data_IF_094810898904
#
_entry.id   IF_094810898904
#
_cell.length_a   1.000
_cell.length_b   1.000
_cell.length_c   1.000
_cell.angle_alpha   90.00
_cell.angle_beta   90.00
_cell.angle_gamma   90.00
#
_symmetry.space_group_name_H-M   'P 1'
#
loop_
_entity.id
_entity.type
_entity.pdbx_description
1 polymer ?
#
# COMPACT_ATOMS: atom_id res chain seq x y z
N UNK A 1 4.67 -2.17 -17.97
CA UNK A 1 5.90 -1.48 -18.29
C UNK A 1 6.20 -1.86 -16.49
N UNK A 2 7.49 -2.17 -16.73
CA UNK A 2 7.83 -2.25 -15.16
C UNK A 2 7.94 -0.49 -14.67
N UNK A 3 8.16 -0.76 -13.17
CA UNK A 3 8.16 0.05 -12.48
C UNK A 3 9.66 0.41 -12.85
N UNK A 4 10.31 1.65 -13.00
CA UNK A 4 11.75 2.01 -13.06
C UNK A 4 11.77 2.96 -12.21
N UNK A 5 12.66 2.65 -11.21
CA UNK A 5 13.76 3.77 -10.51
C UNK A 5 14.98 4.37 -11.17
N UNK A 6 15.31 5.72 -11.70
CA UNK A 6 16.40 6.23 -11.82
C UNK A 6 17.26 7.26 -10.83
N UNK A 7 18.41 6.81 -10.02
CA UNK A 7 19.01 7.80 -9.24
C UNK A 7 19.88 8.80 -10.37
N UNK A 8 18.97 10.10 -10.12
CA UNK A 8 19.77 11.25 -10.53
C UNK A 8 20.90 11.69 -9.63
N UNK A 9 20.92 11.95 -8.28
CA UNK A 9 21.99 12.64 -7.91
C UNK A 9 22.10 11.88 -6.23
N UNK A 10 22.69 11.89 -5.69
CA UNK A 10 23.35 11.20 -4.13
C UNK A 10 24.40 12.62 -3.31
N UNK A 11 23.36 12.74 -2.41
CA UNK A 11 24.00 13.77 -1.68
C UNK A 11 25.71 13.47 -0.81
N UNK A 12 27.01 13.71 -0.97
CA UNK A 12 27.68 13.83 -0.77
C UNK A 12 28.28 13.22 0.84
N UNK A 13 27.48 14.19 1.44
CA UNK A 13 27.69 14.47 3.06
C UNK A 13 26.53 13.48 3.80
N UNK A 14 25.41 13.11 3.33
CA UNK A 14 24.02 12.43 4.11
C UNK A 14 24.10 11.19 2.80
N UNK A 15 23.09 10.44 3.35
CA UNK A 15 22.05 9.42 2.95
C UNK A 15 21.13 9.44 1.53
N UNK A 16 20.73 11.26 1.81
CA UNK A 16 19.87 11.39 1.04
C UNK A 16 19.89 11.35 -0.56
N UNK A 17 19.01 11.26 -1.49
CA UNK A 17 19.07 10.87 -2.89
C UNK A 17 17.80 11.10 -3.54
N UNK A 18 17.96 12.36 -4.40
CA UNK A 18 16.85 12.21 -5.31
C UNK A 18 17.00 11.59 -6.65
N UNK A 19 15.25 11.23 -7.21
CA UNK A 19 15.52 10.37 -8.08
C UNK A 19 14.18 10.84 -8.73
N UNK A 20 13.76 9.76 -9.77
CA UNK A 20 12.80 9.26 -10.64
C UNK A 20 12.27 8.14 -10.66
N UNK A 21 10.84 8.28 -10.42
CA UNK A 21 10.09 6.83 -10.11
C UNK A 21 9.17 7.20 -11.89
N UNK A 22 9.26 5.82 -12.26
CA UNK A 22 8.84 5.57 -13.53
C UNK A 22 7.08 4.46 -13.48
N UNK A 23 6.54 4.77 -13.75
CA UNK A 23 5.48 3.93 -13.89
C UNK A 23 4.36 3.78 -15.29
N UNK A 24 3.06 3.18 -15.48
CA UNK A 24 2.63 2.71 -16.96
C UNK A 24 1.97 4.51 -16.90
N UNK A 25 1.43 5.45 -15.53
CA UNK A 25 0.54 6.11 -15.07
C UNK A 25 1.48 7.50 -15.41
N UNK A 26 3.02 7.53 -15.62
CA UNK A 26 3.30 8.24 -15.26
C UNK A 26 4.92 8.25 -14.37
N UNK A 27 5.86 9.46 -14.49
CA UNK A 27 6.82 10.05 -13.94
C UNK A 27 6.67 10.64 -13.02
N UNK A 28 7.45 10.79 -11.78
CA UNK A 28 6.97 11.14 -10.87
C UNK A 28 8.82 11.21 -10.10
N UNK A 29 9.16 12.49 -9.65
CA UNK A 29 10.39 12.70 -8.96
C UNK A 29 10.56 12.08 -7.09
N UNK A 30 11.35 11.98 -6.55
CA UNK A 30 11.32 11.12 -5.38
C UNK A 30 12.78 12.19 -4.61
N UNK A 31 12.50 12.15 -3.31
CA UNK A 31 11.67 12.36 -2.50
C UNK A 31 10.04 13.04 -2.94
N UNK A 32 9.09 12.28 -2.71
CA UNK A 32 8.20 12.97 -3.17
C UNK A 32 6.26 12.67 -2.04
N UNK A 33 6.00 13.75 -1.43
CA UNK A 33 4.90 13.63 -0.97
C UNK A 33 3.69 12.65 -1.18
N UNK A 34 2.74 12.21 -0.98
CA UNK A 34 2.05 11.26 -1.15
C UNK A 34 0.34 11.88 -0.65
N UNK A 35 0.01 12.44 -1.13
CA UNK A 35 -1.53 12.84 -0.81
C UNK A 35 -2.12 11.59 -0.72
N UNK A 36 -3.10 11.23 0.15
CA UNK A 36 -4.11 10.36 0.77
C UNK A 36 -5.41 10.18 0.35
N UNK A 37 -5.63 9.01 -0.62
CA UNK A 37 -6.70 8.98 -0.99
C UNK A 37 -7.76 7.92 -0.69
N UNK A 38 -8.19 8.04 0.97
CA UNK A 38 -7.79 7.36 1.66
C UNK A 38 -9.43 6.36 1.04
N UNK A 39 -10.76 6.56 0.46
CA UNK A 39 -11.56 5.92 -0.40
C UNK A 39 -11.74 6.28 -1.39
N UNK A 40 -10.56 6.12 -2.34
CA UNK A 40 -10.28 7.00 -3.90
C UNK A 40 -10.61 7.85 -3.73
N UNK A 41 -10.46 9.11 -3.06
CA UNK A 41 -10.95 10.57 -3.00
C UNK A 41 -9.58 11.23 -2.06
N UNK A 42 -9.07 12.23 -2.54
CA UNK A 42 -8.25 13.16 -2.14
C UNK A 42 -9.37 13.87 -1.20
N UNK A 43 -9.50 14.30 -0.07
CA UNK A 43 -10.77 14.47 0.83
C UNK A 43 -10.25 16.29 0.34
N UNK A 44 -11.05 17.31 0.04
CA UNK A 44 -11.31 18.46 -0.47
C UNK A 44 -10.20 18.89 -1.42
N UNK A 45 -10.17 18.25 -2.44
CA UNK A 45 -9.26 18.03 -3.81
C UNK A 45 -9.73 17.05 -5.00
N UNK A 46 -9.92 17.56 -6.02
CA UNK A 46 -10.38 16.95 -7.08
C UNK A 46 -8.69 16.34 -8.10
N UNK A 47 -9.15 15.36 -9.18
CA UNK A 47 -8.28 14.79 -9.49
C UNK A 47 -7.20 16.30 -10.42
N UNK A 48 -7.80 17.24 -10.62
CA UNK A 48 -7.03 17.96 -11.72
C UNK A 48 -6.41 18.64 -11.06
N UNK A 49 -6.59 19.36 -9.26
CA UNK A 49 -6.24 20.11 -8.08
C UNK A 49 -5.23 19.24 -8.24
N UNK A 50 -5.05 18.22 -7.51
CA UNK A 50 -4.14 17.05 -7.48
C UNK A 50 -2.98 17.28 -8.62
N UNK A 51 -3.13 17.32 -9.95
CA UNK A 51 -2.44 17.49 -10.79
C UNK A 51 -1.44 19.11 -10.70
N UNK A 52 -2.77 20.33 -10.59
CA UNK A 52 -2.04 21.37 -10.49
C UNK A 52 -1.06 21.45 -9.32
N UNK A 53 -1.14 21.47 -7.89
CA UNK A 53 -0.42 21.06 -7.11
C UNK A 53 0.91 20.49 -7.54
N UNK A 54 0.97 19.57 -8.65
CA UNK A 54 2.63 18.28 -8.90
C UNK A 54 2.44 17.71 -7.71
N UNK A 55 1.23 17.01 -7.10
CA UNK A 55 1.20 15.95 -6.93
C UNK A 55 1.87 14.52 -7.97
N UNK A 56 2.89 13.89 -7.97
CA UNK A 56 3.02 13.11 -8.55
C UNK A 56 2.45 11.75 -8.34
N UNK A 57 2.29 11.39 -7.31
CA UNK A 57 1.39 10.35 -7.06
C UNK A 57 0.96 10.27 -5.52
N UNK A 58 -0.38 9.13 -5.51
CA UNK A 58 -1.17 9.30 -4.46
C UNK A 58 -1.38 8.31 -4.13
N UNK A 59 -1.76 8.32 -2.47
CA UNK A 59 -1.56 6.97 -1.92
C UNK A 59 -3.22 6.75 -1.62
N UNK A 60 -3.67 5.29 -1.72
CA UNK A 60 -4.79 4.90 -1.81
C UNK A 60 -4.81 3.65 -0.46
N UNK A 61 -5.61 3.44 0.48
CA UNK A 61 -5.73 2.40 1.72
C UNK A 61 -6.72 1.51 0.97
N UNK A 62 -5.87 0.53 0.94
CA UNK A 62 -6.14 -1.22 1.10
C UNK A 62 -7.90 -1.10 1.71
N UNK A 63 -7.14 -0.83 2.76
CA UNK A 63 -8.07 -1.76 4.34
C UNK A 63 -9.49 -0.64 3.94
N UNK A 64 -9.35 0.06 3.74
CA UNK A 64 -10.98 1.12 3.42
C UNK A 64 -11.25 0.63 2.64
N UNK A 65 -10.84 0.57 1.61
CA UNK A 65 -11.15 0.06 0.45
C UNK A 65 -12.15 -1.39 0.12
N UNK A 66 -11.61 -2.32 0.49
CA UNK A 66 -11.87 -3.81 1.24
C UNK A 66 -12.99 -3.54 1.64
N UNK A 67 -13.20 -2.59 2.75
CA UNK A 67 -14.42 -2.47 2.99
C UNK A 67 -15.29 -1.90 3.01
N UNK A 68 -15.20 -0.54 2.19
CA UNK A 68 -16.37 0.24 1.22
C UNK A 68 -15.79 1.08 0.50
N UNK A 69 -16.29 0.82 -0.89
CA UNK A 69 -17.40 0.30 -1.45
C UNK A 69 -17.24 -1.49 -1.39
N UNK A 70 -16.13 -1.95 -1.33
CA UNK A 70 -15.31 -3.41 -1.52
C UNK A 70 -14.55 -3.44 -2.89
N UNK A 71 -13.52 -3.91 -3.07
CA UNK A 71 -12.52 -4.41 -3.88
C UNK A 71 -13.21 -4.85 -5.36
N UNK A 72 -14.43 -5.79 -5.37
CA UNK A 72 -14.85 -5.95 -6.10
C UNK A 72 -15.67 -5.06 -7.27
N UNK A 73 -16.20 -4.26 -6.36
CA UNK A 73 -16.94 -2.78 -7.10
C UNK A 73 -16.12 -1.92 -7.85
N UNK A 74 -14.78 -1.95 -7.43
CA UNK A 74 -13.51 -0.83 -7.69
C UNK A 74 -12.87 -1.77 -8.44
N UNK A 75 -12.91 -3.56 -8.88
CA UNK A 75 -12.55 -3.78 -10.15
C UNK A 75 -13.74 -3.84 -11.38
N UNK A 76 -14.84 -3.62 -10.76
CA UNK A 76 -15.67 -3.58 -12.30
C UNK A 76 -15.97 -1.98 -12.67
N UNK A 77 -15.35 -1.36 -12.43
CA UNK A 77 -15.30 0.06 -12.76
C UNK A 77 -14.23 0.23 -13.63
N UNK A 78 -13.11 -0.80 -13.60
CA UNK A 78 -11.67 -0.78 -13.86
C UNK A 78 -10.74 -0.44 -13.67
N UNK A 79 -10.58 -0.58 -12.54
CA UNK A 79 -9.43 -0.28 -11.39
C UNK A 79 -9.60 1.28 -10.82
N UNK A 80 -9.04 1.38 -9.58
CA UNK A 80 -8.71 3.12 -8.99
C UNK A 80 -8.70 3.83 -10.16
N UNK A 81 -8.00 3.69 -10.97
CA UNK A 81 -7.95 4.72 -12.43
C UNK A 81 -9.35 5.17 -12.53
N UNK A 82 -9.57 4.68 -13.06
CA UNK A 82 -10.98 4.80 -13.56
C UNK A 82 -12.21 5.28 -12.20
N UNK A 83 -12.14 4.27 -11.35
CA UNK A 83 -12.97 4.82 -10.20
C UNK A 83 -12.72 6.38 -9.41
N UNK A 84 -11.46 6.63 -9.83
CA UNK A 84 -11.46 7.80 -9.14
C UNK A 84 -11.18 9.16 -10.19
N UNK A 85 -11.27 8.36 -11.62
CA UNK A 85 -11.04 9.81 -12.61
C UNK A 85 -9.98 10.29 -12.58
N UNK A 86 -8.79 9.19 -12.13
CA UNK A 86 -7.42 10.02 -11.52
C UNK A 86 -6.50 9.05 -12.88
N UNK A 87 -5.93 9.88 -13.08
CA UNK A 87 -4.92 9.65 -14.63
C UNK A 87 -3.11 9.28 -13.98
N UNK A 88 -2.87 9.81 -13.01
CA UNK A 88 -1.15 9.71 -12.48
C UNK A 88 -1.40 8.11 -11.62
N UNK A 89 0.26 8.20 -11.51
CA UNK A 89 0.85 7.23 -10.58
C UNK A 89 -0.37 6.64 -9.01
N UNK A 90 -0.71 5.31 -8.71
CA UNK A 90 -1.08 5.39 -7.60
C UNK A 90 -0.61 4.46 -6.75
N UNK A 91 0.14 4.13 -5.68
CA UNK A 91 0.29 3.24 -4.53
C UNK A 91 -0.93 3.10 -3.24
N UNK A 92 -0.99 2.02 -3.69
CA UNK A 92 -1.57 1.32 -2.40
C UNK A 92 -1.11 0.19 -1.25
N UNK A 93 -1.54 0.87 -0.02
CA UNK A 93 -0.76 0.45 1.41
C UNK A 93 -1.50 -1.28 1.27
N UNK A 94 -0.85 -1.76 2.43
CA UNK A 94 -1.45 -3.23 2.66
C UNK A 94 -2.50 -3.40 3.34
N UNK A 95 -2.96 -2.43 4.41
CA UNK A 95 -3.86 -2.13 5.07
C UNK A 95 -3.75 -2.77 6.21
N UNK A 96 -2.08 -3.69 7.04
CA UNK A 96 -1.59 -3.60 8.18
C UNK A 96 -1.98 -2.76 9.19
N UNK A 97 -1.51 -1.62 8.86
CA UNK A 97 -1.52 -0.53 9.73
C UNK A 97 -2.93 -0.22 10.29
N UNK A 98 -4.01 -0.19 9.58
CA UNK A 98 -5.16 0.10 9.50
C UNK A 98 -5.90 -0.60 10.70
N UNK A 99 -5.73 -2.34 10.15
CA UNK A 99 -6.10 -3.10 11.06
C UNK A 99 -5.56 -3.02 12.15
N UNK A 100 -4.61 -2.94 12.74
CA UNK A 100 -3.95 -2.60 13.90
C UNK A 100 -4.37 -0.97 14.75
N UNK A 101 -4.28 -0.35 14.06
CA UNK A 101 -4.90 1.25 15.02
C UNK A 101 -6.43 1.33 15.15
N UNK A 102 -7.32 0.47 13.95
CA UNK A 102 -8.52 0.75 13.96
C UNK A 102 -9.39 -0.41 14.59
N UNK A 103 -9.02 -1.29 14.16
CA UNK A 103 -9.83 -2.52 14.71
C UNK A 103 -9.49 -3.54 15.96
N UNK A 104 -7.94 -3.01 16.30
CA UNK A 104 -7.38 -3.71 17.42
C UNK A 104 -7.49 -5.15 17.63
N UNK A 105 -6.38 -5.80 16.20
CA UNK A 105 -6.29 -7.17 16.27
C UNK A 105 -6.13 -7.92 17.82
N UNK A 106 -7.10 -9.46 17.46
CA UNK A 106 -6.75 -9.79 18.97
C UNK A 106 -6.21 -10.89 18.71
N UNK A 107 -5.96 -11.89 17.56
CA UNK A 107 -5.08 -12.75 16.89
C UNK A 107 -4.54 -12.38 16.20
N UNK A 108 -3.01 -12.52 16.19
CA UNK A 108 -1.71 -12.29 14.73
C UNK A 108 -1.15 -14.04 14.90
N UNK A 109 -1.46 -14.37 14.09
CA UNK A 109 -0.98 -15.82 13.94
C UNK A 109 0.23 -15.92 12.44
N UNK A 110 0.54 -17.22 12.33
CA UNK A 110 1.82 -17.33 11.24
C UNK A 110 0.69 -16.76 9.76
N UNK A 111 -0.45 -17.47 9.45
CA UNK A 111 -1.64 -17.53 8.60
C UNK A 111 -2.13 -15.60 8.12
N UNK A 112 -2.32 -14.98 9.33
CA UNK A 112 -2.84 -13.89 9.01
C UNK A 112 -3.33 -13.02 10.58
N UNK A 113 -3.76 -12.16 10.62
CA UNK A 113 -4.68 -11.35 11.72
C UNK A 113 -6.06 -11.13 11.34
N UNK A 114 -6.96 -11.80 12.46
CA UNK A 114 -7.95 -11.54 12.92
C UNK A 114 -8.35 -10.39 13.27
N UNK A 115 -9.28 -9.80 12.68
CA UNK A 115 -10.21 -8.34 13.58
C UNK A 115 -11.30 -8.48 13.78
N UNK A 116 -12.05 -7.31 14.04
CA UNK A 116 -13.54 -6.99 14.01
C UNK A 116 -13.49 -5.26 13.16
N UNK A 117 -14.08 -5.21 11.90
CA UNK A 117 -14.75 -4.67 11.13
C UNK A 117 -15.16 -3.13 12.42
N UNK A 118 -14.74 -1.83 11.92
CA UNK A 118 -14.56 -0.84 12.45
C UNK A 118 -16.10 -0.29 12.51
N UNK A 119 -17.15 -0.66 10.64
CA UNK A 119 -17.87 -0.28 10.25
C UNK A 119 -18.72 -1.03 11.40
N UNK A 120 -19.11 -2.17 10.98
CA UNK A 120 -20.10 -3.16 11.43
C UNK A 120 -20.08 -4.19 12.24
N UNK A 121 -18.54 -3.92 12.89
CA UNK A 121 -18.42 -5.35 13.96
C UNK A 121 -18.04 -6.63 13.60
N UNK A 122 -18.37 -6.90 12.10
CA UNK A 122 -18.27 -7.83 11.77
C UNK A 122 -16.38 -8.63 11.84
N UNK A 123 -16.15 -9.71 12.18
CA UNK A 123 -15.27 -10.71 12.40
C UNK A 123 -14.77 -11.02 10.35
N UNK A 124 -13.07 -10.39 10.91
CA UNK A 124 -12.81 -10.72 9.32
C UNK A 124 -11.74 -11.10 9.52
N UNK A 125 -10.74 -11.92 8.80
CA UNK A 125 -9.80 -12.53 8.24
C UNK A 125 -8.69 -12.01 7.22
N UNK A 126 -7.55 -11.12 7.49
CA UNK A 126 -6.89 -10.62 6.23
C UNK A 126 -5.47 -11.23 6.64
N UNK A 127 -5.13 -12.36 5.66
CA UNK A 127 -4.16 -12.88 5.36
C UNK A 127 -2.98 -12.00 4.11
N UNK A 128 -1.64 -12.17 4.07
CA UNK A 128 -0.80 -11.63 2.89
C UNK A 128 -1.26 -11.75 1.38
N UNK A 129 -1.67 -13.39 1.50
CA UNK A 129 -2.65 -13.34 -0.01
C UNK A 129 -3.35 -12.46 -0.12
N UNK A 130 -4.81 -12.04 0.50
CA UNK A 130 -5.78 -11.48 0.64
C UNK A 130 -5.58 -10.16 0.61
N UNK A 131 -4.49 -9.47 1.03
CA UNK A 131 -4.08 -8.33 1.02
C UNK A 131 -3.76 -7.66 -0.61
N UNK A 132 -2.78 -8.36 -0.67
CA UNK A 132 -2.76 -9.04 -1.99
C UNK A 132 -3.64 -8.95 -3.59
N UNK A 133 -4.44 -9.63 -2.77
CA UNK A 133 -5.71 -9.94 -4.02
C UNK A 133 -6.42 -9.00 -4.18
N UNK A 134 -6.54 -8.23 -2.89
CA UNK A 134 -7.45 -6.90 -2.83
C UNK A 134 -6.59 -5.90 -3.76
N UNK A 135 -5.71 -5.77 -3.73
CA UNK A 135 -4.90 -4.89 -4.24
C UNK A 135 -4.92 -4.94 -5.71
N UNK A 136 -4.66 -6.29 -6.20
CA UNK A 136 -4.79 -6.87 -8.10
C UNK A 136 -5.88 -6.40 -8.14
N UNK A 137 -7.27 -6.62 -7.82
CA UNK A 137 -8.57 -5.99 -7.80
C UNK A 137 -8.54 -4.14 -7.87
N UNK A 138 -7.41 -3.62 -6.77
CA UNK A 138 -7.65 -1.91 -6.89
C UNK A 138 -6.68 -1.59 -8.40
N UNK A 139 -5.74 -2.83 -8.61
CA UNK A 139 -5.18 -1.84 -9.99
C UNK A 139 -4.10 -0.89 -10.03
N UNK A 140 -3.57 -0.96 -8.29
CA UNK A 140 -2.51 0.40 -7.91
C UNK A 140 -1.29 0.03 -9.14
N UNK A 141 -0.28 0.72 -9.21
CA UNK A 141 0.87 0.60 -10.09
C UNK A 141 1.84 0.11 -8.85
N UNK A 142 2.08 0.41 -7.48
CA UNK A 142 2.39 0.40 -6.39
C UNK A 142 1.99 -0.31 -5.43
N UNK A 143 2.11 -1.53 -5.28
CA UNK A 143 1.18 -2.76 -4.41
C UNK A 143 2.24 -2.85 -3.02
N UNK A 144 2.03 -2.52 -1.12
CA UNK A 144 2.73 -2.86 -0.51
C UNK A 144 2.40 -4.35 -0.20
N UNK A 145 3.47 -4.64 0.37
CA UNK A 145 3.81 -6.39 1.02
C UNK A 145 2.67 -5.99 2.39
N UNK A 146 1.82 -7.18 2.71
CA UNK A 146 1.46 -7.23 4.47
C UNK A 146 2.46 -7.26 5.09
N UNK A 147 2.82 -6.65 6.38
CA UNK A 147 3.36 -6.16 7.35
C UNK A 147 2.83 -6.42 8.73
N UNK A 148 3.37 -6.86 9.74
CA UNK A 148 3.03 -7.09 11.04
C UNK A 148 3.79 -5.70 11.89
N UNK A 149 2.46 -4.75 12.18
CA UNK A 149 2.43 -3.45 12.83
C UNK A 149 3.07 -3.87 14.52
N UNK A 150 4.17 -4.35 14.96
CA UNK A 150 4.04 -4.78 16.39
C UNK A 150 3.85 -3.21 17.49
N UNK A 151 3.56 -3.97 18.77
CA UNK A 151 3.21 -2.65 19.67
C UNK A 151 4.57 -1.79 20.18
N UNK A 152 4.38 -0.70 20.27
CA UNK A 152 5.57 -0.06 21.12
C UNK A 152 5.24 0.57 22.83
N UNK A 153 5.91 0.08 24.04
CA UNK A 153 7.47 -0.55 23.64
C UNK A 153 7.16 -2.62 23.22
N UNK A 154 8.32 -3.12 22.94
CA UNK A 154 7.82 -4.76 22.95
C UNK A 154 9.60 -4.97 22.87
N UNK A 155 9.61 -6.67 23.33
CA UNK A 155 10.70 -7.10 23.44
C UNK A 155 11.64 -7.11 22.41
N UNK A 156 12.69 -7.47 22.14
CA UNK A 156 14.04 -7.62 21.34
C UNK A 156 13.21 -8.97 20.47
N UNK A 157 13.00 -9.84 21.63
CA UNK A 157 12.81 -11.27 20.83
C UNK A 157 11.20 -11.08 20.34
N UNK A 158 10.62 -10.52 20.76
CA UNK A 158 9.16 -10.56 20.00
C UNK A 158 9.54 -9.39 18.29
N UNK A 159 10.05 -8.18 18.86
CA UNK A 159 10.62 -7.94 17.33
C UNK A 159 10.83 -8.52 16.34
N UNK A 160 11.90 -9.14 17.10
CA UNK A 160 12.52 -10.40 15.72
C UNK A 160 11.96 -11.31 15.19
N UNK A 161 10.85 -12.13 16.08
CA UNK A 161 9.74 -12.47 15.32
C UNK A 161 8.82 -12.07 14.43
N UNK A 162 8.50 -10.55 14.75
CA UNK A 162 7.42 -9.91 14.14
C UNK A 162 7.73 -9.41 12.57
N UNK A 163 9.19 -9.81 12.53
CA UNK A 163 10.70 -9.00 11.40
C UNK A 163 10.36 -10.06 10.84
N UNK A 164 10.56 -11.83 10.83
CA UNK A 164 10.92 -13.03 10.29
C UNK A 164 9.37 -13.35 9.99
N UNK A 165 8.21 -12.95 10.43
CA UNK A 165 6.93 -13.42 9.93
C UNK A 165 6.60 -12.29 9.10
N UNK A 166 6.96 -11.13 8.93
CA UNK A 166 6.96 -9.69 8.09
C UNK A 166 7.15 -10.80 6.60
N UNK A 167 8.95 -11.28 6.89
CA UNK A 167 9.23 -11.60 5.43
C UNK A 167 8.87 -12.65 4.91
N UNK A 168 8.55 -13.72 5.71
CA UNK A 168 7.45 -14.98 5.50
C UNK A 168 6.54 -14.38 4.71
N UNK A 169 5.93 -13.63 5.08
CA UNK A 169 4.33 -12.76 4.47
C UNK A 169 4.64 -12.38 3.60
N UNK A 170 5.55 -11.52 3.53
CA UNK A 170 5.96 -11.00 2.37
C UNK A 170 6.32 -11.92 0.64
N UNK A 171 7.05 -13.43 1.21
CA UNK A 171 7.04 -14.34 0.15
C UNK A 171 5.94 -14.73 -0.22
N UNK A 172 4.84 -15.10 0.86
CA UNK A 172 3.26 -15.71 0.16
C UNK A 172 2.96 -14.66 -0.25
N UNK A 173 2.61 -13.08 -0.21
CA UNK A 173 2.04 -12.17 -0.93
C UNK A 173 2.53 -12.08 -2.11
N UNK A 174 4.00 -12.07 -2.37
CA UNK A 174 4.81 -12.45 -3.81
C UNK A 174 4.56 -12.91 -4.79
N UNK A 175 3.79 -14.25 -3.96
CA UNK A 175 3.39 -15.64 -5.12
C UNK A 175 2.20 -15.17 -5.65
N UNK A 176 1.29 -14.77 -4.98
CA UNK A 176 -0.41 -14.18 -5.72
C UNK A 176 -0.69 -12.77 -6.63
N UNK A 177 0.58 -12.44 -6.64
CA UNK A 177 0.59 -10.99 -6.80
C UNK A 177 0.27 -11.28 -8.44
N UNK A 178 -0.70 -10.78 -9.26
CA UNK A 178 -0.76 -11.30 -10.51
C UNK A 178 -1.10 -9.80 -10.97
N UNK A 179 -0.49 -9.04 -10.96
CA UNK A 179 -0.80 -7.71 -11.68
C UNK A 179 -0.51 -7.87 -12.65
N UNK A 180 -1.16 -7.94 -14.22
CA UNK A 180 -0.97 -7.94 -15.78
C UNK A 180 -0.20 -6.74 -16.22
N UNK A 181 -0.67 -5.64 -15.46
CA UNK A 181 0.24 -4.43 -15.61
C UNK A 181 1.69 -4.33 -14.43
N UNK A 182 2.80 -4.98 -15.22
CA UNK A 182 3.48 -5.77 -14.67
C UNK A 182 4.16 -4.18 -13.55
N UNK A 183 3.62 -3.71 -12.58
CA UNK A 183 3.84 -3.27 -11.18
C UNK A 183 5.10 -4.25 -10.82
N UNK A 184 6.15 -3.56 -11.02
CA UNK A 184 7.10 -5.04 -9.71
C UNK A 184 6.87 -4.15 -8.43
N UNK A 185 6.32 -5.10 -7.39
CA UNK A 185 6.69 -5.15 -6.24
C UNK A 185 8.18 -5.00 -5.95
N UNK A 186 8.10 -3.09 -5.71
CA UNK A 186 9.33 -2.86 -5.52
C UNK A 186 9.35 -2.45 -3.92
N UNK A 187 10.70 -3.67 -3.34
CA UNK A 187 11.22 -3.59 -1.75
C UNK A 187 10.30 -2.75 -0.60
N UNK A 188 10.22 -3.35 0.01
CA UNK A 188 9.65 -3.34 1.19
C UNK A 188 10.92 -2.65 2.07
N UNK A 189 11.18 -1.31 1.65
CA UNK A 189 11.98 -0.49 2.90
C UNK A 189 11.15 -0.36 3.77
N UNK A 190 11.09 -1.18 5.10
CA UNK A 190 10.51 -0.73 6.46
C UNK A 190 11.20 0.44 6.60
N UNK A 191 10.76 1.10 7.40
CA UNK A 191 10.93 2.19 8.27
C UNK A 191 12.01 2.03 9.11
N UNK A 192 13.16 2.09 8.84
CA UNK A 192 14.32 2.53 9.54
C UNK A 192 14.40 3.28 10.14
N UNK A 193 13.84 3.29 11.40
CA UNK A 193 14.32 4.56 12.12
C UNK A 193 15.48 4.76 12.80
#
# INVERSE_FOLDING_TARGET
MKVKYTLLHKDKDTKARYGTLETNYGKFETPMFMPVGTQATVKTLDPEEIKEIGAGVILSNTYHLWLRPGEDIVAKAGGLHKFMNYDGPILTDCGGFQVFSLAKPKDISEEGVVFKSHINGERLFLTPEKSIEIQNKLDSDIAMSFDECPPYPVTHEYMKNSVERTIRWAKRGKAVFNNPNPVSYTHLTLPTT
#
